data_IF_261494155167
#
_entry.id   IF_261494155167
#
_cell.length_a   1.000
_cell.length_b   1.000
_cell.length_c   1.000
_cell.angle_alpha   90.00
_cell.angle_beta   90.00
_cell.angle_gamma   90.00
#
_symmetry.space_group_name_H-M   'P 1'
#
loop_
_entity.id
_entity.type
_entity.pdbx_description
1 polymer ?
#
# COMPACT_ATOMS: atom_id res chain seq x y z
N UNK A 1 18.40 19.54 -19.97
CA UNK A 1 17.76 18.66 -19.01
C UNK A 1 16.18 18.32 -18.58
N UNK A 2 15.80 18.24 -19.42
CA UNK A 2 13.82 18.16 -18.94
C UNK A 2 13.09 17.90 -17.95
N UNK A 3 12.56 18.17 -16.93
CA UNK A 3 12.15 17.89 -15.73
C UNK A 3 10.92 17.44 -16.38
N UNK A 4 10.77 16.04 -16.04
CA UNK A 4 9.29 15.40 -16.15
C UNK A 4 8.29 15.93 -15.12
N UNK A 5 8.05 16.77 -14.92
CA UNK A 5 7.17 17.53 -13.71
C UNK A 5 5.78 17.38 -14.50
N UNK A 6 4.92 16.57 -13.89
CA UNK A 6 3.49 16.60 -14.29
C UNK A 6 2.91 17.56 -13.44
N UNK A 7 1.89 18.88 -13.10
CA UNK A 7 1.55 19.26 -12.23
C UNK A 7 0.20 19.24 -12.32
N UNK A 8 -0.68 19.35 -11.28
CA UNK A 8 -2.28 19.74 -11.39
C UNK A 8 -2.66 20.90 -10.91
N UNK A 9 -3.37 21.06 -11.11
CA UNK A 9 -4.06 22.58 -10.15
C UNK A 9 -5.91 22.41 -10.23
N UNK A 10 -6.33 22.89 -9.46
CA UNK A 10 -7.90 22.57 -8.94
C UNK A 10 -8.70 23.17 -9.99
N UNK A 11 -8.22 23.90 -11.16
CA UNK A 11 -9.33 24.56 -12.32
C UNK A 11 -9.19 22.79 -12.94
N UNK A 12 -8.18 21.97 -12.90
CA UNK A 12 -8.92 20.51 -13.43
C UNK A 12 -9.57 19.68 -13.41
N UNK A 13 -9.86 19.99 -11.57
CA UNK A 13 -10.92 19.24 -11.28
C UNK A 13 -12.63 18.89 -11.85
N UNK A 14 -12.97 18.19 -12.32
CA UNK A 14 -14.00 17.80 -12.74
C UNK A 14 -15.16 18.28 -11.90
N UNK A 15 -16.40 18.74 -12.43
CA UNK A 15 -17.28 18.97 -11.24
C UNK A 15 -17.71 18.04 -10.39
N UNK A 16 -17.95 16.96 -11.13
CA UNK A 16 -17.96 15.52 -9.80
C UNK A 16 -17.18 15.38 -9.21
N UNK A 17 -15.74 15.27 -9.33
CA UNK A 17 -14.81 15.29 -8.57
C UNK A 17 -14.63 16.22 -6.85
N UNK A 18 -15.15 17.80 -6.97
CA UNK A 18 -15.35 18.62 -6.17
C UNK A 18 -16.04 17.58 -4.84
N UNK A 19 -15.32 17.68 -3.59
CA UNK A 19 -15.73 17.26 -2.72
C UNK A 19 -15.78 15.48 -2.26
N UNK A 20 -15.31 15.06 -3.17
CA UNK A 20 -15.01 13.32 -3.46
C UNK A 20 -14.18 12.79 -2.19
N UNK A 21 -14.87 12.21 -1.32
CA UNK A 21 -14.24 11.50 -0.06
C UNK A 21 -13.96 9.76 -0.17
N UNK A 22 -14.47 9.71 -1.10
CA UNK A 22 -14.28 7.77 -0.95
C UNK A 22 -12.44 7.32 -1.62
N UNK A 23 -12.56 6.66 -0.65
CA UNK A 23 -10.80 6.27 -0.33
C UNK A 23 -10.24 5.77 -1.86
N UNK A 24 -9.32 6.15 -2.29
CA UNK A 24 -8.42 5.42 -3.69
C UNK A 24 -8.28 4.20 -3.77
N UNK A 25 -9.01 3.34 -4.44
CA UNK A 25 -8.05 2.27 -4.40
C UNK A 25 -7.28 1.67 -6.05
N UNK A 26 -6.66 1.09 -6.52
CA UNK A 26 -6.10 0.66 -7.22
C UNK A 26 -6.14 -0.69 -7.03
N UNK A 27 -5.61 -1.64 -8.74
CA UNK A 27 -5.18 -2.91 -8.90
C UNK A 27 -3.32 -3.07 -8.92
N UNK A 28 -3.17 -3.70 -7.85
CA UNK A 28 -1.40 -4.59 -8.64
C UNK A 28 -1.98 -5.93 -8.88
N UNK A 29 -0.07 -6.37 -9.45
CA UNK A 29 -0.40 -7.48 -9.56
C UNK A 29 1.16 -7.90 -8.67
N UNK A 30 1.28 -9.23 -8.51
CA UNK A 30 2.50 -9.45 -7.60
C UNK A 30 2.88 -10.54 -8.10
N UNK A 31 3.71 -11.46 -8.80
CA UNK A 31 3.92 -12.54 -9.56
C UNK A 31 3.07 -13.17 -10.29
N UNK A 32 2.51 -12.66 -11.36
CA UNK A 32 1.56 -12.45 -12.15
C UNK A 32 -0.16 -13.46 -11.06
N UNK A 33 0.01 -12.88 -9.96
CA UNK A 33 -1.34 -12.96 -8.80
C UNK A 33 -2.02 -11.20 -8.75
N UNK A 34 -2.83 -11.48 -8.88
CA UNK A 34 -4.13 -9.85 -8.72
C UNK A 34 -4.14 -9.44 -7.41
N UNK A 35 -3.79 -8.33 -7.37
CA UNK A 35 -4.30 -7.93 -5.75
C UNK A 35 -4.94 -6.75 -6.23
N UNK A 36 -6.56 -7.17 -5.63
CA UNK A 36 -7.50 -5.66 -6.11
C UNK A 36 -7.55 -5.04 -5.02
N UNK A 37 -8.01 -4.00 -4.75
CA UNK A 37 -8.11 -3.35 -3.70
C UNK A 37 -7.24 -2.43 -2.58
N UNK A 38 -5.89 -2.37 -3.57
CA UNK A 38 -4.88 -1.77 -2.66
C UNK A 38 -5.39 -0.14 -2.62
N UNK A 39 -5.10 0.44 -1.24
CA UNK A 39 -5.51 1.42 -0.72
C UNK A 39 -4.60 2.30 -1.16
N UNK A 40 -4.68 3.35 -1.65
CA UNK A 40 -3.64 4.78 -1.72
C UNK A 40 -4.17 5.48 -0.39
N UNK A 41 -3.32 5.66 0.52
CA UNK A 41 -3.44 6.31 2.12
C UNK A 41 -2.19 7.18 2.21
N UNK A 42 -2.35 8.30 1.63
CA UNK A 42 -1.04 9.44 2.09
C UNK A 42 -1.44 9.91 3.23
N UNK A 43 -1.89 9.26 4.20
CA UNK A 43 -1.83 9.68 5.49
C UNK A 43 -1.30 8.94 6.36
N UNK A 44 -0.93 7.44 5.80
CA UNK A 44 0.20 6.42 6.36
C UNK A 44 1.93 6.94 5.99
N UNK A 45 2.42 6.68 6.82
CA UNK A 45 3.99 6.47 6.97
C UNK A 45 4.30 5.30 6.20
N UNK A 46 3.40 4.38 6.33
CA UNK A 46 3.84 3.27 5.61
C UNK A 46 2.83 2.28 4.98
N UNK A 47 3.79 1.35 4.19
CA UNK A 47 3.01 0.34 3.48
C UNK A 47 2.64 -1.04 4.40
N UNK A 48 1.34 -1.30 4.19
CA UNK A 48 0.96 -2.54 5.43
C UNK A 48 -0.31 -3.24 4.53
N UNK A 49 0.47 -4.95 4.81
CA UNK A 49 0.34 -5.86 4.13
C UNK A 49 -0.34 -6.61 5.49
N UNK A 50 -1.72 -6.83 5.33
CA UNK A 50 -2.32 -7.69 5.70
C UNK A 50 -1.93 -9.45 5.91
N UNK A 51 -1.60 -10.18 6.90
CA UNK A 51 -0.86 -11.51 7.17
C UNK A 51 -1.81 -12.28 6.17
N UNK A 52 -2.89 -12.48 5.86
CA UNK A 52 -4.01 -13.59 5.46
C UNK A 52 -3.53 -12.90 3.64
N UNK A 53 -3.69 -11.64 3.19
CA UNK A 53 -3.41 -11.30 1.87
C UNK A 53 -1.85 -11.87 1.89
N UNK A 54 -0.67 -11.45 2.31
CA UNK A 54 0.47 -12.10 2.18
C UNK A 54 0.27 -13.94 1.94
N UNK A 55 -0.53 -14.48 2.76
CA UNK A 55 -0.63 -15.74 2.87
C UNK A 55 -1.69 -16.38 1.33
N UNK A 56 -1.62 -15.47 0.64
CA UNK A 56 -2.53 -15.68 -0.86
C UNK A 56 -1.48 -15.19 -2.04
N UNK A 57 -0.69 -14.55 -1.85
CA UNK A 57 0.55 -14.58 -2.78
C UNK A 57 1.26 -15.88 -3.18
N UNK A 58 2.32 -15.66 -3.93
CA UNK A 58 3.14 -16.47 -4.19
C UNK A 58 4.00 -16.22 -4.02
N UNK A 59 4.43 -15.70 -2.75
CA UNK A 59 5.81 -15.52 -2.22
C UNK A 59 6.10 -16.34 -0.99
N UNK A 60 7.23 -16.52 -1.09
CA UNK A 60 7.53 -17.51 0.57
C UNK A 60 7.69 -16.80 1.81
N UNK A 61 6.79 -16.47 2.76
CA UNK A 61 6.60 -16.27 3.78
C UNK A 61 8.52 -16.38 4.63
N UNK A 62 9.46 -16.95 3.95
CA UNK A 62 10.90 -17.14 4.41
C UNK A 62 11.43 -15.99 4.36
N UNK A 63 11.00 -15.00 3.56
CA UNK A 63 11.35 -13.61 3.31
C UNK A 63 11.07 -12.59 4.12
N UNK A 64 10.15 -12.95 4.85
CA UNK A 64 9.77 -12.00 6.24
C UNK A 64 11.22 -11.89 6.80
N UNK A 65 11.32 -10.36 6.99
CA UNK A 65 12.84 -9.97 8.24
C UNK A 65 11.93 -9.73 9.48
N UNK A 66 12.32 -10.42 10.67
CA UNK A 66 11.94 -10.22 11.78
C UNK A 66 12.07 -8.20 11.94
N UNK A 67 11.02 -7.75 12.27
CA UNK A 67 11.09 -6.28 12.84
C UNK A 67 10.17 -6.11 14.36
N UNK A 68 11.30 -5.35 15.12
CA UNK A 68 10.40 -4.56 16.99
C UNK A 68 9.74 -3.20 16.42
N UNK A 69 9.19 -3.13 15.32
CA UNK A 69 8.21 -2.23 15.13
C UNK A 69 6.36 -1.93 15.72
N UNK A 70 6.37 -1.12 16.44
CA UNK A 70 5.27 -0.70 16.97
C UNK A 70 4.07 0.35 16.21
N UNK A 71 3.02 0.07 15.23
CA UNK A 71 2.70 0.59 14.51
C UNK A 71 1.37 1.15 15.52
N UNK A 72 1.18 2.28 15.68
CA UNK A 72 0.23 3.38 16.09
C UNK A 72 -1.11 3.13 14.96
N UNK A 73 -2.17 2.56 15.18
CA UNK A 73 -3.55 2.97 14.78
C UNK A 73 -4.38 4.52 14.83
N UNK A 74 -5.09 4.43 13.95
CA UNK A 74 -6.04 5.76 13.72
C UNK A 74 -7.10 5.71 15.83
N UNK A 75 -7.10 4.74 15.61
CA UNK A 75 -7.95 4.31 16.96
C UNK A 75 -7.16 4.29 18.61
N UNK A 76 -5.71 4.63 18.61
CA UNK A 76 -4.87 4.83 19.64
C UNK A 76 -4.29 3.64 19.64
N UNK A 77 -4.69 2.52 19.25
CA UNK A 77 -4.46 1.20 19.45
C UNK A 77 -2.97 0.65 18.89
N UNK A 78 -1.86 0.24 20.24
CA UNK A 78 -0.84 0.00 19.27
C UNK A 78 -0.85 -2.02 18.59
N UNK A 79 -0.31 -2.13 17.65
CA UNK A 79 0.13 -3.20 16.78
C UNK A 79 1.19 -3.43 16.93
N UNK A 80 1.86 -5.29 16.78
CA UNK A 80 2.96 -5.17 16.38
C UNK A 80 3.00 -5.71 14.91
N UNK A 81 4.27 -5.43 14.43
CA UNK A 81 4.87 -6.07 13.17
C UNK A 81 5.57 -6.97 13.49
N UNK A 82 4.53 -8.26 13.15
CA UNK A 82 5.33 -9.45 12.36
C UNK A 82 6.47 -9.82 11.85
N UNK A 83 6.80 -9.20 10.71
CA UNK A 83 8.11 -8.24 10.01
C UNK A 83 8.04 -7.54 8.53
N UNK A 84 9.13 -7.45 7.87
CA UNK A 84 9.22 -6.38 7.25
C UNK A 84 9.65 -7.78 6.02
N UNK A 85 8.73 -7.54 4.59
CA UNK A 85 8.65 -8.39 3.52
C UNK A 85 9.16 -7.15 2.52
N UNK A 86 9.91 -7.16 0.81
CA UNK A 86 10.14 -6.39 0.11
C UNK A 86 9.65 -7.48 -1.39
N UNK A 87 8.30 -7.01 -1.90
CA UNK A 87 7.74 -7.69 -2.87
C UNK A 87 7.66 -6.64 -4.12
N UNK A 88 8.25 -7.25 -5.03
CA UNK A 88 8.05 -6.82 -6.45
C UNK A 88 6.21 -6.70 -6.76
N UNK A 89 5.45 -5.79 -6.72
CA UNK A 89 4.46 -5.20 -7.29
C UNK A 89 4.11 -4.37 -8.75
N UNK A 90 3.37 -4.94 -9.68
CA UNK A 90 2.77 -4.02 -10.48
C UNK A 90 1.86 -3.38 -10.92
N UNK A 91 2.23 -2.05 -11.08
CA UNK A 91 0.91 -1.17 -11.14
C UNK A 91 0.70 -0.20 -12.56
N UNK A 92 -0.37 -0.86 -13.43
CA UNK A 92 -0.01 -0.47 -14.91
C UNK A 92 1.46 -0.92 -15.11
N UNK A 93 2.04 -0.84 -16.50
CA UNK A 93 3.07 -1.21 -16.56
C UNK A 93 4.34 -1.00 -16.23
N UNK A 94 4.26 -0.35 -14.46
CA UNK A 94 4.94 -0.12 -14.09
C UNK A 94 5.74 -1.36 -12.92
N UNK A 95 6.90 -2.04 -12.12
CA UNK A 95 7.03 -2.51 -11.32
C UNK A 95 8.30 -1.94 -10.42
N UNK A 96 7.40 -1.99 -8.74
CA UNK A 96 7.95 -1.16 -8.03
C UNK A 96 8.34 -2.58 -6.69
N UNK A 97 9.51 -2.39 -6.44
CA UNK A 97 9.82 -2.97 -5.49
C UNK A 97 9.78 -2.51 -3.95
N UNK A 98 8.57 -3.25 -3.35
CA UNK A 98 8.01 -2.43 -2.49
C UNK A 98 8.44 -2.72 -0.97
N UNK A 99 8.81 -1.88 -0.03
CA UNK A 99 8.83 -2.83 1.93
C UNK A 99 6.91 -2.75 2.13
N UNK A 100 6.85 -3.72 2.52
CA UNK A 100 5.56 -3.94 3.43
C UNK A 100 5.87 -4.16 4.62
N UNK A 101 5.04 -3.87 5.61
CA UNK A 101 5.10 -3.68 7.10
C UNK A 101 3.95 -5.15 6.79
N UNK A 102 4.62 -6.58 7.19
CA UNK A 102 3.24 -7.63 7.49
C UNK A 102 2.23 -7.48 8.78
N UNK A 103 0.93 -7.44 9.04
CA UNK A 103 0.65 -7.02 10.24
C UNK A 103 -0.86 -8.10 10.64
N UNK A 104 -0.64 -8.85 11.46
CA UNK A 104 -2.05 -9.10 11.53
C UNK A 104 -3.45 -8.65 11.97
N UNK A 105 -3.92 -8.26 11.29
CA UNK A 105 -5.02 -7.39 11.17
C UNK A 105 -6.06 -7.66 9.96
N UNK A 106 -7.63 -7.66 11.05
CA UNK A 106 -8.51 -7.86 9.60
C UNK A 106 -8.88 -6.08 9.23
N UNK A 107 -8.39 -6.30 7.49
CA UNK A 107 -8.80 -4.96 6.96
C UNK A 107 -9.99 -5.45 5.77
N UNK A 108 -10.11 -3.83 5.38
CA UNK A 108 -11.01 -4.15 3.94
C UNK A 108 -10.52 -3.67 2.73
N UNK A 109 -8.86 -3.69 2.61
CA UNK A 109 -8.23 -3.51 1.68
C UNK A 109 -7.35 -4.64 1.71
N UNK A 110 -6.54 -5.28 0.38
CA UNK A 110 -5.63 -6.05 0.54
C UNK A 110 -3.98 -5.81 0.62
N UNK A 111 -4.02 -4.68 0.73
CA UNK A 111 -2.38 -3.77 0.70
C UNK A 111 -2.70 -2.59 0.82
N UNK A 112 -1.59 -1.63 1.88
CA UNK A 112 -1.91 -0.46 1.59
C UNK A 112 -0.42 0.51 1.34
N UNK A 113 -1.09 0.92 0.46
CA UNK A 113 0.23 2.30 -0.18
C UNK A 113 0.46 3.46 0.96
N UNK A 114 1.36 3.74 1.53
CA UNK A 114 1.92 5.17 2.34
C UNK A 114 2.51 5.70 1.45
N UNK A 115 2.52 7.28 2.19
CA UNK A 115 3.47 8.34 1.53
C UNK A 115 5.26 7.33 1.56
N UNK A 116 6.08 7.72 0.91
CA UNK A 116 7.56 7.68 1.42
C UNK A 116 8.11 9.10 1.58
N UNK A 117 7.85 9.88 2.08
CA UNK A 117 8.14 11.20 2.16
C UNK A 117 8.02 11.96 3.45
#
# INVERSE_FOLDING_TARGET
>A
MATNSITFTDEEIPSEGIGHVKALYISAMCKDHHIARVLIDNDSSLNVMPKSTLEKLPVDPSYILPSQMVVRAFDGSRREVLGDIKIPIMIGPFVFNTMFQVMDIISSYTSLLGRTW
#
